data_IF_989647358387
#
_entry.id   IF_989647358387
#
_cell.length_a   1.000
_cell.length_b   1.000
_cell.length_c   1.000
_cell.angle_alpha   90.00
_cell.angle_beta   90.00
_cell.angle_gamma   90.00
#
_symmetry.space_group_name_H-M   'P 1'
#
loop_
_entity.id
_entity.type
_entity.pdbx_description
1 polymer ?
#
# COMPACT_ATOMS: atom_id res chain seq x y z
N UNK A 1 5.81 14.85 -25.59
CA UNK A 1 4.73 15.66 -24.73
C UNK A 1 3.75 14.76 -24.52
N UNK A 2 4.47 13.55 -23.05
CA UNK A 2 3.71 12.96 -22.96
C UNK A 2 2.37 12.68 -22.21
N UNK A 3 1.25 12.05 -22.28
CA UNK A 3 0.04 12.05 -22.06
C UNK A 3 0.28 11.01 -20.32
N UNK A 4 -0.02 12.29 -19.76
CA UNK A 4 -0.05 12.04 -18.20
C UNK A 4 -1.27 11.16 -18.30
N UNK A 5 -1.28 10.04 -17.77
CA UNK A 5 -2.24 9.20 -16.75
C UNK A 5 -2.94 9.61 -15.92
N UNK A 6 -3.87 10.51 -15.71
CA UNK A 6 -4.41 11.24 -14.53
C UNK A 6 -4.84 10.20 -13.67
N UNK A 7 -3.95 9.97 -12.15
CA UNK A 7 -4.40 8.92 -10.92
C UNK A 7 -6.38 8.97 -10.52
N UNK A 8 -6.65 7.85 -11.46
CA UNK A 8 -8.02 7.29 -10.30
C UNK A 8 -7.53 6.02 -10.22
N UNK A 9 -7.44 5.86 -9.21
CA UNK A 9 -8.11 4.47 -8.62
C UNK A 9 -9.69 4.06 -9.10
N UNK A 10 -9.07 3.39 -10.19
CA UNK A 10 -10.19 2.46 -11.04
C UNK A 10 -10.79 2.02 -10.40
N UNK A 11 -12.20 2.18 -9.91
CA UNK A 11 -12.86 1.58 -9.32
C UNK A 11 -14.07 0.23 -9.65
N UNK A 12 -14.10 -0.97 -9.58
CA UNK A 12 -14.54 -1.92 -10.30
C UNK A 12 -15.56 -1.82 -9.96
N UNK A 13 -16.96 -1.67 -11.01
CA UNK A 13 -18.42 -1.51 -10.74
C UNK A 13 -18.63 -3.23 -10.90
N UNK A 14 -19.65 -4.00 -9.86
CA UNK A 14 -19.84 -5.10 -10.06
C UNK A 14 -20.42 -5.83 -8.12
N UNK A 15 -21.42 -5.67 -8.15
CA UNK A 15 -22.34 -6.30 -7.04
C UNK A 15 -22.52 -5.69 -5.80
N UNK A 16 -23.87 -4.91 -6.07
CA UNK A 16 -23.86 -4.09 -4.14
C UNK A 16 -24.46 -4.94 -3.58
N UNK A 17 -24.49 -6.63 -3.32
CA UNK A 17 -24.53 -7.40 -2.35
C UNK A 17 -23.77 -7.76 -1.53
N UNK A 18 -22.29 -7.28 -2.12
CA UNK A 18 -21.31 -7.95 -1.68
C UNK A 18 -20.81 -7.09 -0.71
N UNK A 19 -21.12 -6.31 -0.72
CA UNK A 19 -19.83 -4.50 -0.59
C UNK A 19 -20.74 -4.07 0.76
N UNK A 20 -21.77 -4.03 1.46
CA UNK A 20 -22.51 -3.59 2.83
C UNK A 20 -22.01 -5.17 3.52
N UNK A 21 -21.79 -6.29 3.41
CA UNK A 21 -21.70 -7.32 3.97
C UNK A 21 -20.13 -7.47 4.38
N UNK A 22 -20.05 -6.94 5.57
CA UNK A 22 -18.55 -7.30 6.35
C UNK A 22 -18.09 -8.66 6.90
N UNK A 23 -17.24 -9.18 6.92
CA UNK A 23 -16.38 -10.16 7.36
C UNK A 23 -16.63 -10.12 8.93
N UNK A 24 -17.52 -10.71 9.87
CA UNK A 24 -17.26 -11.39 11.07
C UNK A 24 -15.91 -11.80 11.72
N UNK A 25 -14.73 -11.03 11.80
CA UNK A 25 -14.02 -10.93 12.54
C UNK A 25 -13.09 -10.14 13.01
N UNK A 26 -12.58 -10.86 14.06
CA UNK A 26 -11.53 -9.49 14.52
C UNK A 26 -10.86 -9.01 13.74
N UNK A 27 -10.04 -7.57 14.24
CA UNK A 27 -9.21 -6.89 12.91
C UNK A 27 -8.23 -6.85 13.93
N UNK A 28 -7.23 -7.47 12.44
CA UNK A 28 -5.79 -8.08 12.35
C UNK A 28 -4.50 -6.66 12.45
N UNK A 29 -4.99 -5.59 11.41
CA UNK A 29 -3.54 -4.99 11.10
C UNK A 29 -3.69 -3.61 11.57
N UNK A 30 -2.24 -3.47 11.85
CA UNK A 30 -1.87 -2.82 12.64
C UNK A 30 -1.75 -1.33 12.14
N UNK A 31 -1.28 -1.55 11.00
CA UNK A 31 -1.21 -0.29 10.46
C UNK A 31 -1.46 -0.74 8.30
N UNK A 32 -1.21 0.79 7.77
CA UNK A 32 -1.47 0.70 6.41
C UNK A 32 -0.90 2.14 6.19
N UNK A 33 0.38 1.72 5.00
CA UNK A 33 0.88 2.68 4.85
C UNK A 33 0.87 2.91 3.29
N UNK A 34 0.74 4.31 2.81
CA UNK A 34 0.91 4.47 1.52
C UNK A 34 2.12 5.27 1.30
N UNK A 35 2.83 5.24 0.16
CA UNK A 35 3.97 6.09 0.07
C UNK A 35 4.11 6.51 -1.42
N UNK A 36 4.13 7.57 -2.36
CA UNK A 36 4.47 8.10 -3.63
C UNK A 36 5.06 9.42 -3.61
N UNK A 37 5.31 9.64 -4.63
CA UNK A 37 5.84 11.22 -4.79
C UNK A 37 4.77 12.24 -4.48
N UNK A 38 5.03 13.25 -3.41
CA UNK A 38 4.15 13.32 -2.67
C UNK A 38 3.37 15.13 -3.36
N UNK A 39 3.89 15.33 -4.79
CA UNK A 39 2.74 16.23 -5.79
C UNK A 39 1.73 15.31 -6.51
N UNK A 40 2.07 13.67 -6.29
CA UNK A 40 1.49 12.93 -7.28
C UNK A 40 0.28 12.81 -6.01
N UNK A 41 0.19 12.01 -4.91
CA UNK A 41 -0.08 11.84 -3.55
C UNK A 41 -1.06 13.08 -3.57
N UNK A 42 -0.92 14.43 -3.48
CA UNK A 42 -1.87 15.39 -3.36
C UNK A 42 -2.33 15.42 -4.22
N UNK A 43 -2.12 15.40 -5.70
CA UNK A 43 -3.06 15.29 -6.85
C UNK A 43 -4.12 14.26 -6.75
N UNK A 44 -3.86 13.00 -6.48
CA UNK A 44 -4.63 11.88 -5.95
C UNK A 44 -5.26 12.14 -5.20
N UNK A 45 -5.50 12.65 -3.94
CA UNK A 45 -6.03 13.36 -2.75
C UNK A 45 -7.06 14.08 -3.31
N UNK A 46 -6.61 15.16 -3.97
CA UNK A 46 -7.51 16.22 -4.71
C UNK A 46 -8.99 15.64 -5.77
N UNK A 47 -8.08 14.80 -6.35
CA UNK A 47 -9.09 13.61 -7.56
C UNK A 47 -10.16 13.08 -6.58
N UNK A 48 -9.89 12.35 -5.64
CA UNK A 48 -10.78 11.14 -5.34
C UNK A 48 -11.64 12.78 -4.66
N UNK A 49 -11.19 13.46 -3.42
CA UNK A 49 -12.43 14.79 -3.61
C UNK A 49 -13.31 14.96 -4.16
N UNK A 50 -12.75 15.28 -5.32
CA UNK A 50 -14.08 15.65 -6.43
C UNK A 50 -14.60 14.66 -7.33
N UNK A 51 -13.81 13.29 -6.91
CA UNK A 51 -14.53 11.90 -7.96
C UNK A 51 -15.81 11.89 -6.66
N UNK A 52 -15.87 11.83 -5.26
CA UNK A 52 -16.89 11.52 -4.39
C UNK A 52 -17.68 12.90 -4.71
N UNK A 53 -17.42 13.96 -4.58
CA UNK A 53 -18.77 14.79 -4.82
C UNK A 53 -19.48 15.08 -5.96
N UNK A 54 -18.47 14.46 -7.53
CA UNK A 54 -19.53 13.87 -8.40
C UNK A 54 -20.25 12.54 -8.08
N UNK A 55 -19.55 12.08 -7.55
CA UNK A 55 -20.59 10.63 -7.82
C UNK A 55 -21.80 10.52 -6.82
N UNK A 56 -21.92 11.54 -5.48
CA UNK A 56 -22.57 12.16 -5.05
C UNK A 56 -23.79 12.91 -5.80
N UNK A 57 -23.36 13.92 -6.46
CA UNK A 57 -24.16 14.61 -6.83
C UNK A 57 -25.34 13.82 -8.15
N UNK A 58 -24.09 12.66 -9.23
CA UNK A 58 -25.10 11.84 -10.07
C UNK A 58 -26.03 11.08 -9.46
N UNK A 59 -26.47 11.25 -8.23
CA UNK A 59 -27.07 10.15 -7.11
C UNK A 59 -26.70 8.35 -7.42
N UNK A 60 -25.97 8.56 -8.53
CA UNK A 60 -25.04 7.12 -8.29
C UNK A 60 -24.73 6.44 -7.54
N UNK A 61 -25.31 4.98 -6.85
CA UNK A 61 -25.02 4.42 -5.76
C UNK A 61 -23.99 3.48 -6.12
N UNK A 62 -22.58 4.92 -6.21
CA UNK A 62 -21.46 3.46 -6.30
C UNK A 62 -21.12 3.04 -4.65
N UNK A 63 -20.88 1.47 -5.03
CA UNK A 63 -20.89 0.89 -3.68
C UNK A 63 -19.99 1.54 -2.56
N UNK A 64 -19.05 2.23 -3.43
CA UNK A 64 -17.56 2.59 -2.31
C UNK A 64 -17.63 4.33 -2.84
N UNK A 65 -16.82 5.12 -1.95
CA UNK A 65 -16.29 6.26 -2.08
C UNK A 65 -14.73 5.83 -2.19
N UNK A 66 -13.83 6.85 -2.48
CA UNK A 66 -12.28 6.84 -2.61
C UNK A 66 -12.01 7.32 -1.25
N UNK A 67 -11.62 6.25 -0.06
CA UNK A 67 -11.15 6.41 0.83
C UNK A 67 -9.57 8.04 0.95
N UNK A 68 -9.01 7.77 -0.19
CA UNK A 68 -7.78 8.77 -0.34
C UNK A 68 -9.00 10.30 -0.08
N UNK A 69 -9.93 10.60 -0.57
CA UNK A 69 -10.77 11.98 0.16
C UNK A 69 -10.42 12.27 1.36
N UNK A 70 -9.73 11.38 2.03
CA UNK A 70 -9.99 11.75 3.74
C UNK A 70 -8.69 11.54 4.08
N UNK A 71 -7.61 11.42 3.24
CA UNK A 71 -6.20 11.33 3.95
C UNK A 71 -6.06 12.55 3.61
N UNK A 72 -4.37 12.33 5.00
CA UNK A 72 -3.70 13.54 4.63
C UNK A 72 -2.33 13.31 4.78
N UNK A 73 -1.25 13.44 4.33
CA UNK A 73 -0.29 13.24 3.93
C UNK A 73 0.64 13.38 5.50
N UNK A 74 1.13 12.50 5.94
CA UNK A 74 1.72 12.46 7.43
C UNK A 74 2.81 12.94 7.77
N UNK A 75 3.86 12.48 6.52
CA UNK A 75 5.23 12.56 6.64
C UNK A 75 5.85 13.25 5.02
N UNK A 76 6.64 13.96 4.79
CA UNK A 76 6.99 14.41 4.08
C UNK A 76 8.52 14.59 3.98
N UNK A 77 9.24 13.73 2.70
CA UNK A 77 11.35 13.59 2.57
C UNK A 77 11.22 14.47 1.45
N UNK A 78 12.26 15.59 1.71
CA UNK A 78 12.74 16.11 0.78
C UNK A 78 13.69 15.00 0.22
N UNK A 79 14.14 15.37 -0.68
CA UNK A 79 15.61 14.13 -1.51
C UNK A 79 15.55 15.26 -2.40
N UNK A 80 17.35 15.53 -2.27
CA UNK A 80 18.05 16.32 -3.05
C UNK A 80 17.95 15.53 -4.65
N UNK A 81 17.57 16.38 -5.48
CA UNK A 81 17.48 16.09 -6.91
C UNK A 81 16.81 15.27 -7.64
N UNK A 82 15.53 15.10 -6.41
CA UNK A 82 14.29 14.21 -6.96
C UNK A 82 12.84 14.71 -6.47
N UNK A 83 12.00 14.24 -6.95
CA UNK A 83 10.29 14.91 -6.12
C UNK A 83 10.19 14.50 -4.83
N UNK A 84 9.72 15.39 -3.71
CA UNK A 84 9.70 14.79 -2.59
C UNK A 84 8.66 13.61 -2.35
N UNK A 85 9.18 12.63 -1.09
CA UNK A 85 8.24 11.64 -0.99
C UNK A 85 7.28 11.87 -0.14
N UNK A 86 6.15 11.84 -0.30
CA UNK A 86 4.79 11.69 0.59
C UNK A 86 4.60 10.46 1.30
N UNK A 87 4.44 10.35 2.19
CA UNK A 87 3.80 8.98 3.45
C UNK A 87 2.21 9.34 3.81
N UNK A 88 0.98 8.86 3.46
CA UNK A 88 0.23 8.77 4.27
C UNK A 88 0.48 7.18 5.23
N UNK A 89 -0.46 7.79 6.58
CA UNK A 89 0.16 5.95 7.22
C UNK A 89 -0.88 6.30 8.08
N UNK A 90 -2.12 5.16 7.79
CA UNK A 90 -3.18 4.69 9.00
C UNK A 90 -2.77 3.88 10.20
N UNK A 91 -2.74 4.20 10.83
CA UNK A 91 -2.90 3.16 12.15
C UNK A 91 -3.97 2.86 12.92
N UNK A 92 -4.09 1.97 13.31
CA UNK A 92 -5.48 1.30 13.78
C UNK A 92 -5.44 0.41 15.29
N UNK A 93 -6.78 0.29 15.83
CA UNK A 93 -6.20 -0.22 17.35
C UNK A 93 -7.10 -1.85 16.86
N UNK A 94 -7.41 -2.52 17.87
CA UNK A 94 -7.38 -4.13 17.93
C UNK A 94 -9.29 -4.51 17.57
N UNK A 95 -9.99 -2.95 17.78
CA UNK A 95 -11.38 -2.98 16.79
C UNK A 95 -11.32 -2.25 15.62
N UNK A 96 -10.91 -2.46 15.07
CA UNK A 96 -10.15 -1.64 13.33
C UNK A 96 -10.47 -0.26 13.49
N UNK A 97 -10.67 0.60 14.69
CA UNK A 97 -10.93 2.28 14.76
C UNK A 97 -9.58 3.01 14.37
N UNK A 98 -9.34 3.95 13.24
CA UNK A 98 -8.45 4.09 12.37
C UNK A 98 -7.63 4.79 14.29
N UNK A 99 -6.52 5.02 14.57
CA UNK A 99 -6.25 5.71 15.59
C UNK A 99 -5.00 7.31 15.67
N UNK A 100 -4.38 7.22 14.33
CA UNK A 100 -3.79 8.39 14.31
C UNK A 100 -4.66 9.35 13.91
N UNK A 101 -5.83 10.36 14.13
CA UNK A 101 -7.33 10.51 13.95
C UNK A 101 -6.66 11.92 13.71
N UNK A 102 -7.48 12.45 12.63
CA UNK A 102 -7.57 14.46 12.38
C UNK A 102 -9.22 13.71 11.50
N UNK A 103 -9.87 14.95 11.44
CA UNK A 103 -11.01 15.35 10.64
C UNK A 103 -12.10 14.28 11.24
N UNK A 104 -12.89 13.48 9.93
CA UNK A 104 -13.28 12.50 9.62
C UNK A 104 -12.77 11.75 9.76
N UNK A 105 -11.87 11.14 9.60
CA UNK A 105 -11.20 9.74 10.13
C UNK A 105 -11.61 9.42 11.46
N UNK A 106 -11.89 10.42 12.73
CA UNK A 106 -11.55 10.46 13.76
C UNK A 106 -12.97 9.23 14.05
N UNK A 107 -14.14 9.08 13.26
CA UNK A 107 -14.77 8.74 13.66
C UNK A 107 -14.85 7.40 12.84
N UNK A 108 -14.16 6.79 12.09
CA UNK A 108 -14.22 5.92 11.25
C UNK A 108 -13.31 4.81 11.74
N UNK A 109 -14.32 2.81 11.67
CA UNK A 109 -13.08 2.18 11.53
C UNK A 109 -12.92 1.18 10.27
N UNK A 110 -11.83 0.93 10.04
CA UNK A 110 -11.56 -0.19 8.95
C UNK A 110 -12.37 -1.57 9.18
N UNK A 111 -13.12 -1.88 7.89
CA UNK A 111 -13.60 -3.36 7.57
C UNK A 111 -13.47 -4.04 6.66
N UNK A 112 -13.29 -5.10 6.98
CA UNK A 112 -13.12 -6.22 5.28
C UNK A 112 -14.29 -6.75 4.44
N UNK A 113 -14.61 -6.30 3.54
CA UNK A 113 -15.91 -6.68 2.88
C UNK A 113 -15.59 -8.28 2.71
N UNK A 114 -16.89 -9.24 2.35
CA UNK A 114 -16.76 -9.97 1.94
C UNK A 114 -16.10 -10.33 0.16
N UNK A 115 -16.29 -9.17 -0.25
CA UNK A 115 -15.73 -9.08 -1.58
C UNK A 115 -13.54 -8.75 -1.16
N UNK A 116 -13.51 -9.33 -0.30
CA UNK A 116 -11.91 -9.00 0.02
C UNK A 116 -11.37 -7.35 0.08
N UNK A 117 -12.13 -6.23 0.28
CA UNK A 117 -12.34 -4.60 -0.05
C UNK A 117 -11.88 -4.58 1.53
N UNK A 118 -10.79 -3.85 1.37
CA UNK A 118 -10.44 -2.96 2.77
C UNK A 118 -11.23 -1.57 2.23
N UNK A 119 -12.40 -1.53 3.63
CA UNK A 119 -12.88 -0.07 3.69
C UNK A 119 -13.46 0.52 4.97
N UNK A 120 -13.26 1.80 5.20
CA UNK A 120 -13.61 2.53 5.99
C UNK A 120 -15.02 2.96 5.92
N UNK A 121 -15.74 2.84 7.60
CA UNK A 121 -16.93 3.08 7.39
C UNK A 121 -16.92 4.03 8.53
N UNK A 122 -18.31 5.02 8.53
CA UNK A 122 -18.33 5.54 9.83
C UNK A 122 -18.76 4.81 11.17
N UNK A 123 -18.75 5.32 12.49
CA UNK A 123 -19.37 4.35 13.36
C UNK A 123 -20.16 5.20 13.86
N UNK A 124 -20.61 6.07 13.18
CA UNK A 124 -21.66 7.33 14.28
C UNK A 124 -22.97 7.38 12.94
N UNK A 125 -22.50 6.84 11.79
CA UNK A 125 -23.70 7.61 10.73
C UNK A 125 -24.05 6.36 10.21
N UNK A 126 -25.64 5.73 10.17
CA UNK A 126 -26.39 4.75 9.93
C UNK A 126 -26.35 4.65 8.49
N UNK A 127 -25.89 3.61 7.59
CA UNK A 127 -25.68 3.14 6.01
C UNK A 127 -25.17 4.18 5.36
N UNK A 128 -24.21 4.51 6.06
CA UNK A 128 -22.95 5.25 5.28
C UNK A 128 -22.41 4.65 3.98
N UNK A 129 -22.35 5.52 2.59
CA UNK A 129 -21.25 4.40 1.45
C UNK A 129 -19.78 4.14 2.00
N UNK A 130 -19.22 3.61 2.67
CA UNK A 130 -17.88 2.58 2.77
C UNK A 130 -17.29 3.20 1.98
N UNK A 131 -15.88 3.91 2.78
CA UNK A 131 -14.72 4.96 1.77
C UNK A 131 -13.54 3.15 1.61
N UNK A 132 -13.21 2.67 0.22
CA UNK A 132 -12.48 2.46 -0.41
C UNK A 132 -11.36 2.30 0.04
N UNK A 133 -10.25 2.02 0.59
CA UNK A 133 -8.37 1.96 0.36
C UNK A 133 -7.85 1.21 0.22
N UNK A 134 -8.53 -0.22 0.04
CA UNK A 134 -7.69 -1.23 -0.65
C UNK A 134 -7.94 -2.60 -0.49
N UNK A 135 -7.43 -3.34 -1.89
CA UNK A 135 -8.01 -5.16 -1.43
C UNK A 135 -6.91 -6.12 -0.03
N UNK A 136 -7.90 -7.23 0.14
CA UNK A 136 -6.63 -8.05 1.10
C UNK A 136 -6.73 -9.19 -0.14
N UNK A 137 -5.47 -9.26 -0.69
CA UNK A 137 -5.19 -10.49 -1.58
C UNK A 137 -4.80 -11.30 -0.23
N UNK A 138 -5.62 -12.50 -0.67
CA UNK A 138 -5.35 -14.14 0.16
C UNK A 138 -4.29 -14.99 -0.46
N UNK A 139 -3.64 -14.28 -1.65
CA UNK A 139 -2.59 -14.93 -2.54
C UNK A 139 -3.05 -16.04 -2.92
N UNK A 140 -2.28 -17.06 -3.76
CA UNK A 140 -2.52 -18.21 -4.52
C UNK A 140 -2.63 -19.64 -3.52
N UNK A 141 -3.68 -20.52 -3.77
CA UNK A 141 -3.70 -21.92 -3.20
C UNK A 141 -2.40 -22.47 -3.45
N UNK A 142 -1.57 -22.71 -2.58
CA UNK A 142 -0.51 -23.30 -2.70
C UNK A 142 0.72 -22.30 -2.42
N UNK A 143 0.96 -21.16 -2.35
CA UNK A 143 1.97 -20.28 -2.08
C UNK A 143 1.57 -19.20 -1.33
N UNK A 144 1.80 -19.41 -0.10
CA UNK A 144 1.44 -18.51 0.99
C UNK A 144 2.62 -17.40 1.69
N UNK A 145 3.38 -17.26 0.65
CA UNK A 145 4.64 -16.74 0.36
C UNK A 145 5.00 -15.17 1.12
N UNK A 146 3.58 -14.49 -0.05
CA UNK A 146 3.46 -12.72 0.01
C UNK A 146 1.91 -13.09 0.02
N UNK A 147 1.23 -13.89 1.24
CA UNK A 147 0.28 -13.52 1.40
C UNK A 147 -0.60 -13.92 2.52
N UNK A 148 -1.30 -13.32 3.40
CA UNK A 148 -2.07 -12.64 3.31
C UNK A 148 -1.14 -10.99 2.84
N UNK A 149 -1.96 -10.17 1.78
CA UNK A 149 -1.50 -8.63 1.74
C UNK A 149 -2.47 -7.62 1.35
N UNK A 150 -2.18 -6.32 2.22
CA UNK A 150 -2.87 -5.05 1.51
C UNK A 150 -2.08 -4.91 0.43
N UNK A 151 -3.78 -5.11 -0.93
CA UNK A 151 -2.72 -4.43 -1.60
C UNK A 151 -3.77 -2.87 -2.60
N UNK A 152 -2.94 -2.05 -2.86
CA UNK A 152 -3.64 -0.95 -3.74
C UNK A 152 -4.23 -1.40 -5.62
N UNK A 153 -4.71 -0.60 -6.47
CA UNK A 153 -5.21 -0.72 -7.31
C UNK A 153 -3.60 -1.18 -8.72
N UNK A 154 -2.63 -0.37 -8.06
CA UNK A 154 -1.05 -0.02 -8.90
C UNK A 154 -1.32 -1.71 -8.56
N UNK A 155 -1.44 -2.22 -7.56
CA UNK A 155 -0.56 -3.50 -7.35
C UNK A 155 -1.24 -4.55 -8.66
N UNK A 156 -2.35 -4.26 -8.89
CA UNK A 156 -3.36 -4.97 -9.80
C UNK A 156 -2.62 -5.19 -11.03
N UNK A 157 -1.87 -3.71 -11.14
CA UNK A 157 -1.22 -3.59 -12.59
C UNK A 157 -0.03 -4.24 -12.61
N UNK A 158 0.68 -3.81 -11.70
CA UNK A 158 2.12 -4.04 -11.27
C UNK A 158 2.07 -5.53 -11.45
N UNK A 159 1.20 -6.25 -11.22
CA UNK A 159 1.08 -7.80 -11.53
C UNK A 159 0.42 -8.64 -12.96
N UNK A 160 0.32 -7.64 -13.35
CA UNK A 160 -0.28 -7.92 -14.73
C UNK A 160 0.40 -8.11 -15.89
N UNK A 161 0.11 -8.99 -17.01
CA UNK A 161 1.34 -9.34 -18.27
C UNK A 161 1.91 -7.94 -19.28
N UNK A 162 3.44 -7.70 -19.48
CA UNK A 162 3.67 -6.83 -19.50
C UNK A 162 3.93 -5.73 -19.16
N UNK A 163 4.11 -5.55 -18.00
CA UNK A 163 4.58 -4.77 -16.79
C UNK A 163 5.95 -4.18 -17.18
N UNK A 164 5.72 -2.53 -17.44
CA UNK A 164 7.35 -2.31 -17.96
C UNK A 164 7.81 -1.70 -16.43
N UNK A 165 9.00 -2.69 -16.17
CA UNK A 165 10.18 -2.72 -15.27
C UNK A 165 10.39 -1.29 -15.59
N UNK A 166 10.37 -0.28 -15.95
CA UNK A 166 10.83 1.04 -16.41
C UNK A 166 9.60 1.97 -16.03
N UNK A 167 8.65 1.30 -15.55
CA UNK A 167 7.35 2.38 -15.07
C UNK A 167 7.70 2.63 -13.94
N UNK A 168 7.26 4.30 -14.08
CA UNK A 168 7.63 5.46 -12.64
C UNK A 168 6.65 4.98 -11.53
N UNK A 169 5.66 4.15 -11.50
CA UNK A 169 4.93 3.67 -10.24
C UNK A 169 5.69 2.59 -9.53
N UNK A 170 6.97 2.14 -10.17
CA UNK A 170 8.26 1.38 -8.87
C UNK A 170 7.28 -0.23 -9.45
N UNK A 171 8.24 -0.81 -9.23
CA UNK A 171 8.13 -2.21 -9.18
C UNK A 171 8.49 -3.08 -8.04
N UNK A 172 8.12 -2.21 -7.16
CA UNK A 172 7.80 -3.09 -5.77
C UNK A 172 6.28 -2.55 -5.26
N UNK A 173 5.32 -3.88 -4.84
CA UNK A 173 4.09 -4.02 -4.35
C UNK A 173 3.96 -4.71 -2.91
N UNK A 174 2.61 -4.77 -2.90
CA UNK A 174 1.95 -5.37 -1.36
C UNK A 174 2.62 -6.87 -1.47
N UNK A 175 2.73 -7.88 -2.82
CA UNK A 175 3.66 -9.17 -2.59
C UNK A 175 4.79 -9.19 -1.79
N UNK A 176 5.46 -8.22 -2.61
CA UNK A 176 7.02 -7.97 -1.90
C UNK A 176 7.39 -7.56 -0.66
N UNK A 177 5.65 -6.20 -0.25
CA UNK A 177 5.94 -6.50 1.36
C UNK A 177 5.82 -7.34 2.01
N UNK A 178 4.68 -8.48 1.30
CA UNK A 178 3.94 -9.22 2.69
C UNK A 178 5.23 -9.87 2.97
N UNK A 179 6.03 -10.53 1.54
CA UNK A 179 7.01 -11.60 1.76
C UNK A 179 8.63 -11.20 2.24
N UNK A 180 8.80 -9.80 2.44
CA UNK A 180 9.90 -9.47 3.27
C UNK A 180 9.13 -9.07 4.55
N UNK A 181 7.47 -8.64 4.74
CA UNK A 181 7.63 -9.09 6.24
C UNK A 181 7.85 -10.08 6.89
N UNK A 182 7.10 -11.39 6.32
CA UNK A 182 6.99 -12.49 6.78
C UNK A 182 8.59 -13.08 7.30
N UNK A 183 9.65 -12.72 5.90
CA UNK A 183 10.91 -13.42 6.23
C UNK A 183 11.33 -13.15 7.20
N UNK A 184 11.70 -14.08 8.47
CA UNK A 184 12.47 -13.56 9.76
C UNK A 184 14.18 -13.53 9.34
N UNK A 185 14.46 -13.92 8.11
CA UNK A 185 15.87 -13.59 8.24
C UNK A 185 15.75 -12.16 7.89
N UNK A 186 15.22 -11.41 7.21
CA UNK A 186 15.17 -9.87 6.72
C UNK A 186 14.84 -9.12 7.70
N UNK A 187 15.63 -8.49 8.46
CA UNK A 187 15.25 -7.83 9.48
C UNK A 187 14.41 -6.06 8.93
N UNK A 188 14.35 -5.94 7.87
CA UNK A 188 13.73 -4.68 7.66
C UNK A 188 12.89 -4.91 5.76
N UNK A 189 11.88 -4.17 5.82
CA UNK A 189 11.59 -4.33 4.24
C UNK A 189 12.20 -3.15 3.41
N UNK A 190 12.74 -3.19 2.26
CA UNK A 190 13.58 -2.65 1.23
C UNK A 190 12.43 -2.61 0.50
N UNK A 191 11.59 -1.13 0.04
CA UNK A 191 10.92 -0.91 -0.91
C UNK A 191 11.27 -0.10 -1.99
N UNK A 192 12.88 -0.52 -2.11
CA UNK A 192 13.19 0.48 -3.57
C UNK A 192 12.82 -0.31 -4.58
N UNK A 193 12.79 0.58 -5.74
CA UNK A 193 12.20 0.28 -6.44
C UNK A 193 13.63 0.31 -7.87
N UNK A 194 14.30 -0.92 -8.46
CA UNK A 194 15.55 -0.65 -9.10
C UNK A 194 15.22 -0.24 -11.41
N UNK A 195 15.09 0.53 -10.98
CA UNK A 195 14.40 0.55 -13.00
C UNK A 195 16.10 1.19 -13.99
N UNK A 196 15.79 0.97 -15.06
CA UNK A 196 16.98 1.16 -16.18
C UNK A 196 17.33 2.94 -16.16
N UNK A 197 16.28 3.94 -15.42
CA UNK A 197 16.76 5.23 -14.63
C UNK A 197 17.00 5.96 -13.34
N UNK A 198 17.14 4.41 -13.05
CA UNK A 198 17.67 5.03 -11.28
C UNK A 198 17.15 3.88 -10.47
N UNK A 199 17.64 4.47 -9.00
CA UNK A 199 16.64 3.49 -7.90
C UNK A 199 15.55 4.84 -7.49
N UNK A 200 14.76 4.42 -6.93
CA UNK A 200 13.15 4.97 -6.74
C UNK A 200 12.39 4.79 -5.65
N UNK A 201 11.53 4.87 -4.82
CA UNK A 201 10.43 4.07 -3.99
C UNK A 201 9.21 5.12 -4.55
N UNK A 202 8.39 4.12 -5.51
CA UNK A 202 7.14 4.09 -6.37
C UNK A 202 5.87 4.33 -5.75
N UNK A 203 4.89 4.25 -6.17
CA UNK A 203 3.56 4.46 -5.48
C UNK A 203 3.42 2.71 -4.92
N UNK A 204 3.06 2.71 -3.40
CA UNK A 204 3.17 1.08 -2.97
C UNK A 204 2.12 1.74 -1.53
N UNK A 205 1.61 0.64 -1.49
CA UNK A 205 0.50 0.08 -0.16
C UNK A 205 1.91 -1.38 0.24
N UNK A 206 2.00 -0.60 1.76
CA UNK A 206 2.14 -1.48 2.69
C UNK A 206 1.63 -1.91 4.14
N UNK A 207 1.90 -2.67 5.00
CA UNK A 207 1.06 -3.08 5.84
C UNK A 207 1.94 -3.66 7.32
N UNK A 208 1.18 -3.95 8.51
CA UNK A 208 1.43 -5.05 9.44
C UNK A 208 0.22 -5.36 10.43
N UNK A 209 0.11 -6.41 10.46
CA UNK A 209 -0.63 -6.61 12.07
C UNK A 209 -0.39 -6.14 13.16
N UNK A 210 -0.83 -7.01 14.01
CA UNK A 210 -0.40 -6.50 15.59
C UNK A 210 0.36 -7.20 16.27
N UNK A 211 0.27 -8.49 15.62
CA UNK A 211 1.23 -9.87 15.87
C UNK A 211 2.66 -10.20 15.25
N UNK A 212 2.84 -8.98 14.15
CA UNK A 212 4.06 -9.22 13.72
C UNK A 212 4.95 -7.87 14.21
N UNK A 213 6.12 -8.37 14.20
CA UNK A 213 7.32 -7.87 14.91
C UNK A 213 7.12 -6.72 14.46
N UNK A 214 7.89 -5.36 15.21
CA UNK A 214 8.05 -4.17 13.97
C UNK A 214 9.42 -4.17 13.29
N UNK A 215 9.72 -3.66 12.00
CA UNK A 215 10.25 -4.03 10.68
C UNK A 215 10.59 -2.68 10.26
N UNK A 216 11.93 -1.98 10.37
CA UNK A 216 12.58 -0.95 9.61
C UNK A 216 11.74 -0.70 8.03
N UNK A 217 10.93 0.45 7.71
CA UNK A 217 11.09 0.44 6.71
C UNK A 217 11.99 1.45 5.96
N UNK A 218 12.59 0.93 4.64
CA UNK A 218 13.47 1.35 4.22
C UNK A 218 13.71 1.58 2.64
N UNK A 219 14.36 2.56 2.37
CA UNK A 219 14.05 2.60 0.61
C UNK A 219 15.12 3.34 0.03
N UNK A 220 15.76 3.60 -1.12
CA UNK A 220 16.92 4.28 -1.57
C UNK A 220 15.76 5.35 -2.83
N UNK A 221 15.82 6.66 -2.70
CA UNK A 221 15.21 7.71 -3.38
C UNK A 221 16.27 8.30 -4.13
N UNK A 222 16.44 8.28 -5.46
CA UNK A 222 17.31 8.64 -6.57
C UNK A 222 18.90 8.16 -5.51
N UNK A 223 19.54 8.97 -5.19
CA UNK A 223 20.67 8.19 -4.16
C UNK A 223 20.74 8.33 -2.95
N UNK A 224 19.62 8.65 -2.47
CA UNK A 224 19.52 9.43 -0.54
C UNK A 224 18.88 7.85 -0.60
N UNK A 225 19.00 7.54 0.82
CA UNK A 225 18.39 6.23 1.85
C UNK A 225 17.69 7.10 2.18
N UNK A 226 16.65 6.26 3.04
CA UNK A 226 15.42 6.79 3.85
C UNK A 226 15.00 5.77 4.86
N UNK A 227 14.73 5.58 6.13
CA UNK A 227 13.95 5.27 6.52
C UNK A 227 12.38 5.59 6.64
N UNK A 228 11.26 5.01 6.34
CA UNK A 228 9.90 5.98 6.14
C UNK A 228 9.29 5.46 7.07
N UNK A 229 9.57 4.04 7.40
CA UNK A 229 8.52 3.73 9.52
C UNK A 229 9.49 2.82 9.65
N UNK A 230 8.91 2.84 11.45
CA UNK A 230 9.54 1.56 12.14
C UNK A 230 10.77 2.10 12.14
N UNK A 231 11.42 3.17 12.37
CA UNK A 231 13.24 2.79 12.40
C UNK A 231 13.27 2.20 13.54
N UNK A 232 14.43 1.85 13.61
CA UNK A 232 15.10 0.71 14.72
C UNK A 232 15.55 1.97 15.66
N UNK A 233 15.58 1.31 17.33
CA UNK A 233 15.74 1.83 18.48
C UNK A 233 15.03 3.33 18.61
N UNK A 234 13.96 3.74 18.41
CA UNK A 234 13.39 4.39 18.18
C UNK A 234 13.64 5.71 17.79
N UNK A 235 14.54 5.18 16.35
CA UNK A 235 15.04 6.48 15.55
C UNK A 235 13.22 7.07 14.83
N UNK A 236 13.59 8.15 14.35
CA UNK A 236 12.80 9.21 13.45
C UNK A 236 12.93 8.88 12.35
N UNK A 237 11.87 8.38 11.71
CA UNK A 237 11.62 8.35 10.39
C UNK A 237 12.26 9.56 9.11
N UNK A 238 13.33 9.29 8.33
CA UNK A 238 14.21 10.53 7.90
C UNK A 238 15.25 9.93 6.99
N UNK A 239 16.32 10.54 6.69
CA UNK A 239 17.52 10.36 5.59
C UNK A 239 18.62 9.29 6.49
N UNK A 240 18.91 8.61 5.82
CA UNK A 240 20.10 7.70 6.43
C UNK A 240 20.94 7.89 5.70
N UNK A 241 22.00 8.66 6.35
CA UNK A 241 22.82 9.39 5.50
C UNK A 241 23.98 8.45 5.01
N UNK A 242 23.91 7.37 5.48
CA UNK A 242 25.52 6.35 5.35
C UNK A 242 24.68 5.05 5.50
N UNK A 243 24.28 4.11 4.52
CA UNK A 243 23.33 2.99 4.93
C UNK A 243 24.24 1.99 5.35
N UNK A 244 25.53 1.86 5.16
CA UNK A 244 26.47 1.02 5.43
C UNK A 244 26.77 1.18 7.09
N UNK A 245 27.05 2.31 7.45
CA UNK A 245 27.29 2.80 9.16
C UNK A 245 25.68 2.30 9.94
N UNK A 246 24.62 2.29 9.26
CA UNK A 246 23.36 2.20 9.95
C UNK A 246 23.00 0.96 9.85
N UNK A 247 23.32 0.02 8.68
CA UNK A 247 23.20 -1.68 9.01
C UNK A 247 24.30 -1.75 9.79
N UNK A 248 25.17 -1.49 9.86
CA UNK A 248 26.39 -1.97 11.07
C UNK A 248 25.87 -1.61 12.61
N UNK A 249 25.27 -0.42 12.33
CA UNK A 249 24.94 -0.06 14.11
C UNK A 249 23.87 -0.92 14.22
N UNK A 250 22.74 -1.34 13.64
CA UNK A 250 21.90 -2.31 13.79
C UNK A 250 21.74 -3.51 13.87
N UNK A 251 23.38 -3.90 13.61
CA UNK A 251 23.59 -5.41 13.07
C UNK A 251 22.54 -6.24 12.15
N UNK A 252 22.31 -5.20 10.65
CA UNK A 252 21.28 -5.44 9.86
C UNK A 252 22.32 -5.81 8.39
N UNK A 253 21.77 -6.74 7.62
CA UNK A 253 22.49 -7.30 6.64
C UNK A 253 22.38 -5.56 5.74
N UNK A 254 23.53 -5.68 4.69
CA UNK A 254 23.44 -4.51 3.73
C UNK A 254 22.06 -5.07 2.93
N UNK A 255 21.45 -4.23 2.07
CA UNK A 255 20.57 -4.20 1.39
C UNK A 255 21.15 -4.25 0.10
N UNK A 256 20.46 -5.74 -0.56
CA UNK A 256 21.09 -6.06 -1.52
C UNK A 256 19.85 -6.20 -3.27
N UNK A 257 19.82 -5.31 -4.26
CA UNK A 257 19.36 -5.37 -4.94
C UNK A 257 19.24 -6.95 -5.53
N UNK A 258 17.87 -6.71 -5.56
CA UNK A 258 17.42 -8.36 -6.02
C UNK A 258 17.31 -8.92 -7.57
N UNK A 259 17.64 -9.90 -7.75
CA UNK A 259 18.29 -10.25 -9.21
C UNK A 259 16.92 -10.18 -10.21
N UNK A 260 15.46 -9.89 -10.09
CA UNK A 260 14.13 -9.58 -10.71
C UNK A 260 13.47 -8.56 -9.91
N UNK A 261 12.64 -7.62 -10.36
CA UNK A 261 11.79 -7.34 -9.84
C UNK A 261 10.58 -6.91 -10.66
N UNK A 262 9.34 -6.95 -10.65
CA UNK A 262 8.56 -7.21 -9.15
C UNK A 262 8.90 -9.25 -8.48
N UNK A 263 9.08 -9.44 -8.02
CA UNK A 263 10.11 -10.50 -6.99
C UNK A 263 9.10 -12.04 -7.20
N UNK A 264 7.85 -11.98 -7.10
CA UNK A 264 6.36 -12.89 -7.23
C UNK A 264 5.86 -11.98 -8.19
N UNK A 265 4.76 -13.74 -8.90
CA UNK A 265 4.49 -13.44 -9.47
C UNK A 265 3.59 -12.71 -11.00
N UNK A 266 4.06 -12.57 -12.00
CA UNK A 266 2.97 -11.70 -12.72
C UNK A 266 2.03 -12.31 -13.49
N UNK A 267 0.94 -12.16 -14.58
CA UNK A 267 -0.28 -12.55 -14.96
C UNK A 267 -0.01 -14.15 -15.72
N UNK A 268 0.79 -14.73 -15.76
CA UNK A 268 0.88 -16.39 -15.84
C UNK A 268 0.45 -17.26 -14.21
N UNK A 269 -0.16 -15.99 -13.46
CA UNK A 269 -0.83 -16.85 -12.39
C UNK A 269 -1.83 -17.52 -12.63
N UNK A 270 -2.57 -17.33 -14.04
CA UNK A 270 -3.72 -18.23 -14.02
C UNK A 270 -4.00 -19.14 -14.61
N UNK A 271 -2.87 -19.69 -14.94
CA UNK A 271 -2.58 -21.15 -14.99
C UNK A 271 -2.07 -21.59 -13.73
N UNK A 272 -1.41 -21.07 -12.85
CA UNK A 272 -1.53 -21.76 -12.01
C UNK A 272 -2.54 -22.72 -10.72
N UNK A 273 -3.56 -21.88 -11.43
CA UNK A 273 -5.04 -21.66 -10.96
C UNK A 273 -5.28 -23.00 -10.86
N UNK A 274 -4.98 -23.26 -12.84
CA UNK A 274 -5.72 -24.42 -13.83
C UNK A 274 -5.22 -25.58 -13.36
N UNK A 275 -3.68 -25.26 -12.54
CA UNK A 275 -2.94 -26.85 -12.15
C UNK A 275 -3.56 -27.41 -10.94
N UNK A 276 -3.74 -26.68 -10.29
CA UNK A 276 -4.37 -26.79 -8.70
C UNK A 276 -5.62 -27.96 -9.06
N UNK A 277 -6.31 -27.38 -9.54
CA UNK A 277 -7.64 -27.88 -9.72
C UNK A 277 -8.01 -29.14 -10.96
N UNK A 278 -6.74 -29.40 -11.32
CA UNK A 278 -6.49 -30.73 -11.96
C UNK A 278 -5.92 -31.80 -11.13
N UNK A 279 -5.72 -31.55 -10.27
CA UNK A 279 -4.83 -32.82 -9.90
C UNK A 279 -6.35 -33.50 -8.91
#
# INVERSE_FOLDING_TARGET
>A
MAIFAFFALSMPVDAAAGSENFIDRPWEIRYVLFAEDASLMRAGLAYSEKSNKQQTLRGKQKIYLSASALFEITATFAVPGEEALGIILLTFDRAGRVVNKKGALSSMSAKRTRLDRLVLVHNDIPDPNPYYFGYWSQGIPGDVTFSPAACSSDDFRRYEPGWNIDSYTGNFGCREWTAQLYDRAQPYIDVTSYATHGTFIGSLTGWSRFEDPPKPVIGRHGKTWLCLHECPAGEKPGVIPDIRAWTTKHGFPMPTRPSKQPLYPNADYMDDLNEFWQQ
#
